data_IF_285174723906
#
_entry.id   IF_285174723906
#
_cell.length_a   1.000
_cell.length_b   1.000
_cell.length_c   1.000
_cell.angle_alpha   90.00
_cell.angle_beta   90.00
_cell.angle_gamma   90.00
#
_symmetry.space_group_name_H-M   'P 1'
#
loop_
_entity.id
_entity.type
_entity.pdbx_description
1 polymer ?
#
# COMPACT_ATOMS: atom_id res chain seq x y z
N UNK A 1 11.54 43.55 16.55
CA UNK A 1 12.26 42.03 16.51
C UNK A 1 10.95 40.67 17.40
N UNK A 2 10.69 40.01 16.42
CA UNK A 2 9.87 38.26 16.50
C UNK A 2 8.66 38.60 15.96
N UNK A 3 8.81 37.76 14.64
CA UNK A 3 7.25 37.75 14.33
C UNK A 3 7.85 36.71 12.54
N UNK A 4 8.90 36.41 12.74
CA UNK A 4 9.44 35.86 11.37
C UNK A 4 9.81 34.05 11.90
N UNK A 5 9.17 33.41 12.97
CA UNK A 5 9.79 32.18 13.18
C UNK A 5 8.36 31.36 12.67
N UNK A 6 7.34 31.31 12.73
CA UNK A 6 6.44 30.44 12.14
C UNK A 6 6.21 30.13 11.10
N UNK A 7 6.66 30.66 9.53
CA UNK A 7 6.87 30.54 8.44
C UNK A 7 8.06 29.59 8.00
N UNK A 8 9.26 29.46 8.94
CA UNK A 8 10.08 28.42 8.89
C UNK A 8 9.63 27.16 9.35
N UNK A 9 8.94 26.93 10.41
CA UNK A 9 8.21 25.85 11.11
C UNK A 9 7.51 24.93 9.50
N UNK A 10 6.33 26.29 9.34
CA UNK A 10 5.35 25.13 8.28
C UNK A 10 6.03 24.88 6.74
N UNK A 11 7.20 25.38 6.63
CA UNK A 11 8.18 25.01 5.46
C UNK A 11 9.27 23.57 5.35
N UNK A 12 9.44 23.27 7.26
CA UNK A 12 10.18 22.31 7.39
C UNK A 12 9.48 21.19 7.64
N UNK A 13 8.16 21.37 8.07
CA UNK A 13 7.02 20.19 7.98
C UNK A 13 6.82 19.79 6.76
N UNK A 14 6.29 20.38 5.93
CA UNK A 14 6.14 19.64 4.34
C UNK A 14 6.95 19.53 3.43
N UNK A 15 8.49 20.11 3.50
CA UNK A 15 9.67 18.80 3.29
C UNK A 15 10.15 17.61 4.09
N UNK A 16 9.73 17.26 5.17
CA UNK A 16 9.63 16.02 5.71
C UNK A 16 8.72 15.29 5.37
N UNK A 17 6.97 15.79 4.99
CA UNK A 17 6.19 14.87 4.51
C UNK A 17 6.60 14.31 3.38
N UNK A 18 7.10 15.32 2.57
CA UNK A 18 7.61 14.95 1.19
C UNK A 18 8.83 13.90 1.15
N UNK A 19 9.42 14.08 2.12
CA UNK A 19 10.62 12.91 1.98
C UNK A 19 10.34 11.39 2.53
N UNK A 20 9.26 11.63 3.27
CA UNK A 20 8.69 10.70 4.29
C UNK A 20 7.88 9.41 2.67
N UNK A 21 7.00 10.38 2.16
CA UNK A 21 6.32 9.84 1.39
C UNK A 21 7.13 9.25 -0.16
N UNK A 22 8.03 9.68 -0.80
CA UNK A 22 9.62 9.17 -1.03
C UNK A 22 9.84 7.91 -0.86
N UNK A 23 10.42 8.00 0.59
CA UNK A 23 11.11 6.92 1.04
C UNK A 23 10.32 5.21 0.94
N UNK A 24 9.15 5.88 1.46
CA UNK A 24 8.01 4.65 1.45
C UNK A 24 7.24 4.38 0.36
N UNK A 25 7.18 5.38 -0.85
CA UNK A 25 7.29 4.75 -2.62
C UNK A 25 8.34 3.70 -2.76
N UNK A 26 9.07 4.51 -2.81
CA UNK A 26 10.95 3.41 -2.83
C UNK A 26 10.81 2.07 -2.51
N UNK A 27 10.22 1.79 -1.12
CA UNK A 27 10.26 0.83 -0.74
C UNK A 27 8.84 -0.55 -1.00
N UNK A 28 7.94 0.22 -1.05
CA UNK A 28 6.56 -0.03 -1.91
C UNK A 28 7.35 -0.84 -3.57
N UNK A 29 7.65 -0.44 -4.24
CA UNK A 29 7.76 -0.39 -5.46
C UNK A 29 8.88 -1.70 -5.94
N UNK A 30 8.38 -2.71 -5.79
CA UNK A 30 8.80 -4.01 -5.90
C UNK A 30 7.57 -5.29 -6.30
N UNK A 31 7.65 -6.59 -6.14
CA UNK A 31 6.55 -7.48 -6.06
C UNK A 31 6.61 -8.17 -4.80
N UNK A 32 5.41 -8.40 -4.29
CA UNK A 32 5.01 -8.63 -3.25
C UNK A 32 4.27 -9.96 -2.96
N UNK A 33 4.25 -11.76 -2.30
CA UNK A 33 3.85 -12.47 -2.54
C UNK A 33 3.05 -12.56 -1.39
N UNK A 34 1.32 -12.61 -1.10
CA UNK A 34 0.68 -13.11 -0.09
C UNK A 34 1.55 -14.04 0.69
N UNK A 35 1.91 -13.88 2.12
CA UNK A 35 1.99 -15.21 2.91
C UNK A 35 1.07 -16.13 4.10
N UNK A 36 0.40 -14.31 4.67
CA UNK A 36 -0.52 -14.49 5.33
C UNK A 36 -1.80 -13.81 5.36
N UNK A 37 -3.42 -14.41 5.41
CA UNK A 37 -4.34 -13.88 5.31
C UNK A 37 -5.03 -14.22 6.79
N UNK A 38 -5.85 -13.10 7.25
CA UNK A 38 -6.35 -12.40 8.52
C UNK A 38 -7.81 -11.97 8.13
N UNK A 39 -8.63 -12.94 7.53
CA UNK A 39 -9.84 -12.33 7.48
C UNK A 39 -10.39 -11.69 8.76
N UNK A 40 -11.24 -10.13 8.62
CA UNK A 40 -12.00 -9.97 9.29
C UNK A 40 -13.94 -9.68 8.72
N UNK A 41 -13.68 -10.35 7.61
CA UNK A 41 -15.04 -10.78 7.49
C UNK A 41 -15.52 -12.07 7.51
N UNK A 42 -16.33 -13.01 7.33
CA UNK A 42 -16.24 -14.51 6.65
C UNK A 42 -15.79 -14.52 5.11
N UNK A 43 -14.44 -15.01 4.94
CA UNK A 43 -13.96 -15.94 3.70
C UNK A 43 -14.03 -17.29 3.59
N UNK A 44 -14.56 -17.45 2.19
CA UNK A 44 -14.42 -19.21 1.95
C UNK A 44 -13.11 -19.42 2.02
N UNK A 45 -12.70 -21.08 2.42
CA UNK A 45 -11.67 -21.47 2.52
C UNK A 45 -10.82 -21.72 0.74
N UNK A 46 -12.10 -21.78 0.11
CA UNK A 46 -11.70 -21.65 -1.12
C UNK A 46 -11.18 -20.86 -1.53
N UNK A 47 -11.84 -19.27 -1.46
CA UNK A 47 -10.98 -17.78 -1.58
C UNK A 47 -10.02 -17.80 -0.68
N UNK A 48 -9.82 -17.77 0.28
CA UNK A 48 -8.76 -17.78 1.02
C UNK A 48 -7.32 -18.57 0.40
N UNK A 49 -7.86 -19.53 0.03
CA UNK A 49 -6.56 -20.93 -0.48
C UNK A 49 -6.03 -20.09 -2.13
N UNK A 50 -7.23 -19.39 -2.93
CA UNK A 50 -7.01 -18.98 -4.20
C UNK A 50 -5.89 -17.88 -3.65
N UNK A 51 -6.52 -16.67 -2.88
CA UNK A 51 -5.31 -15.68 -2.39
C UNK A 51 -4.07 -15.78 -1.64
N UNK A 52 -4.17 -17.43 -1.02
CA UNK A 52 -2.74 -17.65 -0.80
C UNK A 52 -1.61 -18.02 -1.25
N UNK A 53 -2.41 -18.70 -2.76
CA UNK A 53 -1.84 -19.55 -3.66
C UNK A 53 -1.28 -18.07 -4.81
N UNK A 54 -2.03 -17.33 -5.06
CA UNK A 54 -2.17 -16.55 -6.40
C UNK A 54 -1.38 -15.47 -6.33
N UNK A 55 -1.79 -15.08 -4.86
CA UNK A 55 -1.63 -13.72 -4.40
C UNK A 55 -0.42 -12.76 -4.62
N UNK A 56 -0.37 -12.06 -5.43
CA UNK A 56 0.98 -11.05 -5.46
C UNK A 56 0.32 -9.77 -6.36
N UNK A 57 1.35 -8.98 -5.33
CA UNK A 57 1.33 -7.69 -5.90
C UNK A 57 2.58 -6.80 -6.72
N UNK A 58 2.63 -6.20 -7.84
CA UNK A 58 3.94 -5.51 -8.33
C UNK A 58 3.62 -4.35 -8.10
N UNK A 59 4.30 -3.46 -7.66
CA UNK A 59 3.94 -1.97 -7.62
C UNK A 59 5.25 -1.27 -8.46
N UNK A 60 4.40 -0.55 -9.35
CA UNK A 60 5.40 0.55 -10.33
C UNK A 60 5.91 1.85 -10.25
N UNK A 61 7.27 2.30 -10.58
CA UNK A 61 8.06 3.16 -10.41
C UNK A 61 6.64 4.38 -10.52
N UNK A 62 6.27 4.00 -12.13
CA UNK A 62 5.37 5.14 -12.83
C UNK A 62 3.76 5.09 -11.83
N UNK A 63 3.72 4.17 -10.59
CA UNK A 63 1.95 4.50 -10.05
C UNK A 63 1.96 3.47 -10.49
N UNK A 64 1.67 2.08 -10.76
CA UNK A 64 1.11 1.28 -11.75
C UNK A 64 0.93 0.07 -10.29
N UNK A 65 -0.13 -0.64 -10.35
CA UNK A 65 -0.23 -2.04 -9.88
C UNK A 65 -0.86 -3.00 -10.31
N UNK A 66 -0.18 -4.70 -10.55
CA UNK A 66 -0.52 -5.77 -11.29
C UNK A 66 -0.62 -6.81 -10.17
N UNK A 67 -1.15 -7.47 -10.30
CA UNK A 67 -1.16 -8.96 -9.54
C UNK A 67 -2.70 -9.89 -9.48
N UNK A 68 -2.37 -10.21 -7.82
CA UNK A 68 -3.94 -10.80 -7.53
C UNK A 68 -3.94 -10.57 -6.03
N UNK A 69 -5.09 -10.01 -5.59
CA UNK A 69 -5.34 -9.52 -3.96
C UNK A 69 -6.67 -10.80 -3.75
N UNK A 70 -7.87 -10.46 -4.40
CA UNK A 70 -9.24 -11.19 -4.56
C UNK A 70 -9.49 -11.11 -5.64
N UNK A 71 -9.21 -10.58 -6.85
CA UNK A 71 -9.42 -10.20 -8.27
C UNK A 71 -8.00 -9.95 -8.86
N UNK A 72 -7.81 -10.27 -10.34
CA UNK A 72 -6.92 -10.21 -10.73
C UNK A 72 -6.64 -8.27 -11.37
N UNK A 73 -5.55 -8.14 -10.73
CA UNK A 73 -5.90 -6.49 -11.37
C UNK A 73 -4.27 -6.49 -12.51
N UNK A 74 -4.88 -5.71 -13.70
CA UNK A 74 -4.13 -6.23 -14.75
C UNK A 74 -2.90 -4.49 -15.15
N UNK A 75 -4.25 -3.65 -14.79
CA UNK A 75 -3.49 -2.43 -15.09
C UNK A 75 -4.13 -1.30 -14.12
N UNK A 76 -3.87 -1.41 -12.45
CA UNK A 76 -4.65 -1.11 -11.59
C UNK A 76 -2.92 0.11 -11.19
N UNK A 77 -3.97 1.27 -10.52
CA UNK A 77 -3.14 2.39 -9.80
C UNK A 77 -2.71 2.12 -8.53
N UNK A 78 -1.70 3.12 -8.04
CA UNK A 78 -1.76 3.05 -6.45
C UNK A 78 -1.47 4.59 -6.00
N UNK A 79 -2.30 5.05 -5.05
CA UNK A 79 -1.87 6.02 -3.98
C UNK A 79 -1.36 5.67 -2.91
N UNK A 80 -0.26 6.41 -1.85
CA UNK A 80 0.02 6.41 -0.26
C UNK A 80 0.07 7.64 -0.26
N UNK A 81 -0.11 7.60 0.58
CA UNK A 81 -0.99 9.09 1.62
C UNK A 81 -0.34 8.89 2.91
N UNK A 82 -0.40 9.85 3.75
CA UNK A 82 -0.51 9.94 5.38
C UNK A 82 1.16 9.40 5.58
N UNK A 83 2.04 9.78 4.57
CA UNK A 83 3.42 9.54 5.17
C UNK A 83 3.30 8.20 4.47
N UNK A 84 2.79 7.44 3.75
CA UNK A 84 2.65 5.75 3.94
C UNK A 84 2.34 4.73 4.40
N UNK A 85 1.46 5.63 5.73
CA UNK A 85 0.64 4.54 6.26
C UNK A 85 -0.74 4.65 5.95
N UNK A 86 -1.19 4.71 4.24
CA UNK A 86 -2.04 4.78 3.99
C UNK A 86 -2.49 4.15 2.01
N UNK A 87 -2.97 2.76 1.98
CA UNK A 87 -2.08 2.88 0.43
C UNK A 87 -3.64 2.95 -0.17
N UNK A 88 -3.94 2.83 -1.31
CA UNK A 88 -5.14 3.40 -1.94
C UNK A 88 -4.83 2.79 -3.30
N UNK A 89 -5.30 1.26 -3.59
CA UNK A 89 -5.29 0.25 -5.24
C UNK A 89 -6.08 0.85 -5.66
N UNK A 90 -6.18 0.89 -6.66
CA UNK A 90 -7.35 1.18 -7.64
C UNK A 90 -7.35 0.07 -8.73
N UNK A 91 -8.17 -0.89 -8.75
CA UNK A 91 -8.50 -1.50 -10.20
C UNK A 91 -8.66 -1.02 -11.55
N UNK A 92 -8.67 -1.80 -12.51
CA UNK A 92 -8.90 -0.60 -14.11
C UNK A 92 -9.88 -0.10 -14.05
N UNK A 93 -10.91 -0.79 -13.21
CA UNK A 93 -11.83 0.16 -13.20
C UNK A 93 -12.08 1.51 -12.54
N UNK A 94 -11.15 1.16 -11.46
CA UNK A 94 -11.21 2.80 -10.65
C UNK A 94 -11.94 2.09 -9.38
N UNK A 95 -12.25 0.73 -9.01
CA UNK A 95 -12.66 0.99 -8.06
C UNK A 95 -11.79 0.96 -6.71
N UNK A 96 -11.72 2.28 -5.28
CA UNK A 96 -10.72 2.18 -4.71
C UNK A 96 -10.95 1.09 -3.56
N UNK A 97 -9.66 0.13 -3.35
CA UNK A 97 -9.52 -0.86 -2.08
C UNK A 97 -8.37 0.00 -0.73
N UNK A 98 -8.73 1.15 0.06
CA UNK A 98 -8.08 1.84 0.74
C UNK A 98 -7.58 0.47 2.03
N UNK A 99 -6.18 0.70 2.31
CA UNK A 99 -5.73 -0.08 2.79
C UNK A 99 -4.92 0.92 3.93
N UNK A 100 -4.79 0.93 5.37
CA UNK A 100 -3.63 1.04 6.06
C UNK A 100 -2.74 -0.12 5.75
N UNK A 101 -1.10 0.80 5.40
CA UNK A 101 -0.07 0.20 4.87
C UNK A 101 0.96 0.42 6.03
N UNK A 102 1.55 -0.90 6.25
CA UNK A 102 2.38 -0.92 7.14
C UNK A 102 3.99 -1.59 5.93
N UNK A 103 4.94 -0.83 5.35
CA UNK A 103 5.77 -0.76 4.41
C UNK A 103 7.33 -0.69 4.99
N UNK A 104 7.83 -1.92 4.64
CA UNK A 104 8.99 -2.41 5.65
C UNK A 104 10.20 -2.71 4.50
N UNK A 105 11.65 -2.93 4.24
CA UNK A 105 12.30 -3.09 3.27
C UNK A 105 11.47 -4.58 2.71
N UNK A 106 10.95 -5.97 3.71
CA UNK A 106 11.17 -7.19 3.58
C UNK A 106 9.45 -7.73 3.02
N UNK A 107 8.75 -6.64 4.00
CA UNK A 107 7.33 -7.02 4.14
C UNK A 107 6.54 -5.84 3.84
N UNK A 108 5.23 -6.10 3.29
CA UNK A 108 4.17 -5.46 3.20
C UNK A 108 3.13 -6.02 3.94
N UNK A 109 2.54 -5.21 4.69
CA UNK A 109 1.17 -5.46 5.36
C UNK A 109 -0.05 -4.68 5.28
N UNK A 110 -0.94 -5.41 4.57
CA UNK A 110 -2.43 -4.13 3.64
C UNK A 110 -3.27 -4.28 5.26
N UNK A 111 -3.82 -3.74 5.46
CA UNK A 111 -4.94 -4.16 6.29
C UNK A 111 -5.94 -2.87 5.73
N UNK A 112 -7.52 -4.20 5.77
CA UNK A 112 -8.53 -3.38 4.71
C UNK A 112 -9.14 -3.39 6.06
N UNK A 113 -10.08 -2.91 5.65
CA UNK A 113 -12.17 -3.51 6.46
C UNK A 113 -12.62 -4.84 6.15
N UNK A 114 -12.45 -5.69 5.37
CA UNK A 114 -12.46 -6.96 5.09
C UNK A 114 -11.39 -8.33 5.17
N UNK A 115 -10.16 -7.89 5.19
CA UNK A 115 -8.90 -8.54 5.57
C UNK A 115 -7.65 -8.36 6.27
N UNK A 116 -7.04 -8.76 6.74
CA UNK A 116 -5.64 -7.90 6.86
C UNK A 116 -4.58 -9.37 6.25
N UNK A 117 -3.91 -8.45 5.09
CA UNK A 117 -3.32 -9.68 4.27
C UNK A 117 -1.62 -9.29 4.78
N UNK A 118 -0.52 -9.88 4.92
CA UNK A 118 0.76 -10.21 4.91
C UNK A 118 1.36 -10.52 3.62
N UNK A 119 1.90 -9.71 3.10
CA UNK A 119 3.17 -10.06 1.67
C UNK A 119 4.72 -10.08 2.27
N UNK A 120 5.11 -10.84 1.18
CA UNK A 120 6.98 -10.65 1.51
C UNK A 120 7.05 -10.35 -0.10
N UNK A 121 8.07 -9.55 0.33
CA UNK A 121 9.15 -9.04 -0.94
C UNK A 121 9.43 -10.50 -1.74
N UNK A 122 9.66 -10.59 -3.36
CA UNK A 122 10.07 -11.33 -3.96
C UNK A 122 10.88 -11.13 -5.04
#
# INVERSE_FOLDING_TARGET
MKKSKLFIFGIALLAVLMVSCHKYRNKLVNSWKITAVEPKIPLSDSLKNVILTQGQLTFTKDGHVTGYLQREITDGTFALTKGGKSLVIKDETGTPYPCESTITNDELILDSKEMKVTLKKI
#
